data_IF_097960821015
#
_entry.id   IF_097960821015
#
_cell.length_a   1.000
_cell.length_b   1.000
_cell.length_c   1.000
_cell.angle_alpha   90.00
_cell.angle_beta   90.00
_cell.angle_gamma   90.00
#
_symmetry.space_group_name_H-M   'P 1'
#
loop_
_entity.id
_entity.type
_entity.pdbx_description
1 polymer ?
#
# COMPACT_ATOMS: atom_id res chain seq x y z
N UNK A 1 -29.95 -12.95 7.23
CA UNK A 1 -29.92 -13.64 6.07
C UNK A 1 -28.72 -13.83 5.35
N UNK A 2 -28.60 -15.10 4.87
CA UNK A 2 -27.87 -15.53 4.03
C UNK A 2 -27.81 -15.15 2.56
N UNK A 3 -27.10 -13.67 1.82
CA UNK A 3 -27.33 -13.64 0.61
C UNK A 3 -26.73 -14.06 -0.03
N UNK A 4 -27.29 -15.01 -1.10
CA UNK A 4 -26.38 -15.86 -1.97
C UNK A 4 -25.92 -14.96 -3.68
N UNK A 5 -24.69 -14.72 -3.75
CA UNK A 5 -24.36 -13.93 -4.73
C UNK A 5 -25.40 -14.75 -6.17
N UNK A 6 -25.56 -13.50 -7.04
CA UNK A 6 -26.62 -14.09 -8.53
C UNK A 6 -25.81 -13.13 -9.18
N UNK A 7 -25.12 -14.06 -10.12
CA UNK A 7 -24.36 -13.64 -11.17
C UNK A 7 -25.28 -13.10 -12.54
N UNK A 8 -25.69 -11.58 -12.62
CA UNK A 8 -25.95 -10.98 -13.85
C UNK A 8 -25.48 -10.04 -14.41
N UNK A 9 -25.78 -9.52 -15.30
CA UNK A 9 -25.52 -8.05 -15.91
C UNK A 9 -26.45 -6.67 -15.39
N UNK A 10 -27.59 -7.47 -14.37
CA UNK A 10 -27.71 -6.34 -13.70
C UNK A 10 -26.87 -5.86 -12.37
N UNK A 11 -27.47 -4.93 -11.88
CA UNK A 11 -26.97 -4.77 -10.21
C UNK A 11 -26.84 -5.65 -9.38
N UNK A 12 -25.86 -5.89 -8.80
CA UNK A 12 -25.96 -7.90 -7.69
C UNK A 12 -26.69 -7.59 -6.56
N UNK A 13 -27.30 -8.33 -5.99
CA UNK A 13 -28.52 -8.49 -5.19
C UNK A 13 -27.86 -8.03 -3.62
N UNK A 14 -26.53 -7.59 -3.66
CA UNK A 14 -25.96 -6.94 -2.64
C UNK A 14 -25.00 -5.18 -3.02
N UNK A 15 -26.15 -4.95 -3.72
CA UNK A 15 -25.63 -3.41 -4.58
C UNK A 15 -26.33 -2.35 -3.32
N UNK A 16 -27.33 -2.27 -2.79
CA UNK A 16 -27.56 -1.42 -1.68
C UNK A 16 -26.81 -1.66 -0.33
N UNK A 17 -25.62 -2.57 -0.38
CA UNK A 17 -25.14 -2.53 1.00
C UNK A 17 -24.16 -1.50 0.75
N UNK A 18 -23.76 -2.31 -0.37
CA UNK A 18 -22.35 -1.19 -1.18
C UNK A 18 -22.35 0.46 -1.41
N UNK A 19 -23.58 0.54 -1.62
CA UNK A 19 -23.99 2.02 -2.24
C UNK A 19 -24.37 2.49 -0.47
N UNK A 20 -25.14 1.96 0.16
CA UNK A 20 -24.75 2.38 2.00
C UNK A 20 -23.36 2.62 2.34
N UNK A 21 -22.37 1.38 2.34
CA UNK A 21 -20.89 2.00 2.85
C UNK A 21 -20.07 2.97 1.55
N UNK A 22 -20.48 2.73 0.56
CA UNK A 22 -19.37 3.85 -0.45
C UNK A 22 -20.07 5.58 -0.43
N UNK A 23 -21.24 5.22 0.01
CA UNK A 23 -21.55 6.74 0.93
C UNK A 23 -21.46 7.27 2.24
N UNK A 24 -21.33 6.16 2.74
CA UNK A 24 -20.76 6.82 4.35
C UNK A 24 -19.33 6.90 4.31
N UNK A 25 -18.38 6.09 3.60
CA UNK A 25 -17.46 6.61 3.41
C UNK A 25 -16.87 7.89 2.80
N UNK A 26 -17.53 8.23 1.80
CA UNK A 26 -17.54 9.87 0.81
C UNK A 26 -18.14 10.72 1.70
N UNK A 27 -18.84 10.36 3.01
CA UNK A 27 -19.54 11.76 4.07
C UNK A 27 -18.60 11.34 5.38
N UNK A 28 -17.84 10.23 5.65
CA UNK A 28 -17.77 10.29 6.73
C UNK A 28 -16.33 9.73 7.18
N UNK A 29 -16.28 8.12 7.20
CA UNK A 29 -15.20 7.57 7.32
C UNK A 29 -15.06 6.16 7.39
N UNK A 30 -13.98 4.71 6.55
CA UNK A 30 -14.73 3.56 6.39
C UNK A 30 -12.68 3.05 7.01
N UNK A 31 -13.31 1.75 7.60
CA UNK A 31 -11.89 1.02 7.83
C UNK A 31 -12.30 0.02 6.70
N UNK A 32 -11.09 -0.53 6.35
CA UNK A 32 -10.86 -1.55 5.38
C UNK A 32 -9.70 -2.28 5.91
N UNK A 33 -10.29 -3.95 5.60
CA UNK A 33 -8.56 -4.93 5.91
C UNK A 33 -8.47 -4.86 4.31
N UNK A 34 -7.14 -4.99 4.40
CA UNK A 34 -6.59 -4.43 3.11
C UNK A 34 -5.22 -5.48 3.08
N UNK A 35 -5.01 -6.38 4.13
CA UNK A 35 -4.15 -7.22 4.69
C UNK A 35 -3.61 -8.51 3.58
N UNK A 36 -4.24 -8.16 2.31
CA UNK A 36 -4.35 -9.65 1.30
C UNK A 36 -3.61 -8.48 0.18
N UNK A 37 -3.21 -7.38 0.42
CA UNK A 37 -1.99 -6.58 -0.56
C UNK A 37 -0.66 -7.76 -0.29
N UNK A 38 0.01 -7.99 -1.79
CA UNK A 38 1.21 -8.27 -1.46
C UNK A 38 2.41 -7.41 -0.69
N UNK A 39 3.24 -8.08 -0.47
CA UNK A 39 4.13 -6.74 -0.12
C UNK A 39 5.77 -7.39 0.56
N UNK A 40 6.80 -6.41 -0.40
CA UNK A 40 7.89 -7.02 -0.16
C UNK A 40 9.20 -5.88 0.09
N UNK A 41 9.77 -6.40 0.66
CA UNK A 41 11.08 -5.92 1.20
C UNK A 41 12.64 -5.72 -0.38
N UNK A 42 12.83 -4.73 -0.27
CA UNK A 42 14.07 -4.69 -1.33
C UNK A 42 15.25 -3.77 -0.55
N UNK A 43 16.12 -4.94 -0.06
CA UNK A 43 17.08 -3.75 0.42
C UNK A 43 18.68 -4.59 -0.49
N UNK A 44 20.01 -3.54 0.05
CA UNK A 44 20.92 -3.59 -0.33
C UNK A 44 21.45 -1.93 -1.33
N UNK A 45 22.86 -2.15 -1.35
CA UNK A 45 23.63 -0.84 -1.79
C UNK A 45 22.96 -0.42 -3.00
N UNK A 46 22.42 -1.28 -4.05
CA UNK A 46 22.38 -0.59 -5.09
C UNK A 46 20.49 -0.96 -5.27
N UNK A 47 20.01 -1.00 -4.39
CA UNK A 47 18.36 -1.37 -4.81
C UNK A 47 17.52 0.30 -5.02
N UNK A 48 18.40 1.45 -4.80
CA UNK A 48 17.76 2.15 -5.66
C UNK A 48 18.33 2.04 -7.59
N UNK A 49 19.24 2.24 -7.93
CA UNK A 49 19.66 1.97 -9.01
C UNK A 49 19.23 0.39 -9.40
N UNK A 50 18.65 -0.60 -9.06
CA UNK A 50 17.73 -1.69 -9.64
C UNK A 50 16.69 -1.44 -9.94
N UNK A 51 15.88 -0.96 -8.88
CA UNK A 51 14.47 -0.76 -8.97
C UNK A 51 14.21 0.34 -9.98
N UNK A 52 14.90 1.87 -10.35
CA UNK A 52 15.32 2.33 -11.17
C UNK A 52 15.37 1.73 -12.89
N UNK A 53 15.99 0.64 -12.63
CA UNK A 53 16.49 -0.34 -14.18
C UNK A 53 14.79 -1.32 -14.43
N UNK A 54 13.81 -1.42 -12.92
CA UNK A 54 12.87 -2.46 -13.18
C UNK A 54 11.51 -1.55 -13.41
N UNK A 55 11.33 -0.44 -12.87
CA UNK A 55 10.44 0.01 -12.94
C UNK A 55 10.50 1.47 -13.35
N UNK A 56 9.60 1.59 -14.77
CA UNK A 56 9.30 3.14 -15.51
C UNK A 56 9.22 4.35 -14.85
N UNK A 57 8.36 4.85 -13.56
CA UNK A 57 8.57 5.84 -13.38
C UNK A 57 10.22 5.50 -12.58
N UNK A 58 10.51 7.00 -12.07
CA UNK A 58 11.29 7.22 -11.01
C UNK A 58 10.97 6.84 -9.40
N UNK A 59 11.71 6.34 -8.60
CA UNK A 59 11.05 5.61 -7.65
C UNK A 59 11.72 7.19 -6.38
N UNK A 60 10.86 6.64 -5.20
CA UNK A 60 11.25 8.15 -4.19
C UNK A 60 12.71 7.69 -4.00
N UNK A 61 12.89 9.32 -3.81
CA UNK A 61 14.89 9.30 -3.47
C UNK A 61 14.63 9.66 -2.39
N UNK A 62 13.48 10.28 -1.54
CA UNK A 62 14.14 10.77 0.16
C UNK A 62 13.04 9.81 0.81
N UNK A 63 14.37 9.82 2.20
CA UNK A 63 13.27 8.85 2.97
C UNK A 63 11.90 9.26 3.11
N UNK A 64 10.95 8.32 3.83
CA UNK A 64 9.68 8.46 3.64
C UNK A 64 8.61 9.53 2.66
N UNK A 65 9.33 9.00 1.57
CA UNK A 65 8.62 9.47 0.44
C UNK A 65 7.72 8.15 -0.19
N UNK A 66 6.70 8.32 -0.94
CA UNK A 66 6.15 6.93 -1.80
C UNK A 66 5.91 7.72 -3.25
N UNK A 67 6.19 6.52 -4.23
CA UNK A 67 5.70 6.27 -5.61
C UNK A 67 5.24 5.40 -6.48
N UNK A 68 4.13 6.06 -6.88
CA UNK A 68 3.38 5.05 -7.84
C UNK A 68 4.00 4.37 -8.98
N UNK A 69 4.80 3.26 -8.83
CA UNK A 69 5.29 3.32 -10.07
C UNK A 69 4.75 1.63 -11.02
N UNK A 70 5.07 1.46 -12.29
CA UNK A 70 4.65 0.43 -13.19
C UNK A 70 6.25 -0.64 -13.75
N UNK A 71 5.57 -1.88 -13.33
CA UNK A 71 6.67 -2.19 -14.15
C UNK A 71 5.85 -3.07 -15.47
N UNK A 72 7.01 -1.93 -16.07
CA UNK A 72 6.46 -2.75 -17.87
C UNK A 72 7.29 -4.11 -18.75
N UNK A 73 6.38 -4.68 -19.45
CA UNK A 73 6.61 -5.99 -20.67
C UNK A 73 7.64 -4.92 -21.70
N UNK A 74 8.54 -6.14 -22.25
CA UNK A 74 9.08 -5.57 -23.36
C UNK A 74 8.03 -4.59 -24.51
N UNK A 75 7.15 -4.78 -24.68
CA UNK A 75 6.14 -4.25 -25.56
C UNK A 75 5.52 -2.77 -24.90
N UNK A 76 5.61 -2.21 -23.83
CA UNK A 76 5.32 -1.02 -23.34
C UNK A 76 3.90 -1.44 -22.59
N UNK A 77 3.90 -2.91 -22.58
CA UNK A 77 2.12 -2.95 -21.69
C UNK A 77 2.56 -3.05 -20.22
N UNK A 78 1.59 -2.18 -19.30
CA UNK A 78 1.90 -2.54 -18.08
C UNK A 78 1.64 -4.30 -17.73
N UNK A 79 3.06 -4.38 -16.56
CA UNK A 79 2.88 -6.14 -15.96
C UNK A 79 2.60 -5.63 -14.83
N UNK A 80 3.01 -5.19 -13.85
CA UNK A 80 2.90 -4.62 -12.43
C UNK A 80 2.64 -3.46 -11.87
N UNK A 81 1.75 -3.05 -11.01
CA UNK A 81 1.65 -1.27 -10.22
C UNK A 81 2.08 -1.84 -8.92
N UNK A 82 2.88 -0.79 -8.67
CA UNK A 82 3.53 -1.00 -7.19
C UNK A 82 3.43 0.50 -6.15
N UNK A 83 3.29 0.20 -5.36
CA UNK A 83 3.29 1.51 -4.37
C UNK A 83 4.68 1.21 -3.74
N UNK A 84 5.48 2.00 -3.52
CA UNK A 84 6.73 2.10 -3.29
C UNK A 84 7.20 3.39 -2.06
N UNK A 85 7.72 2.39 -1.32
CA UNK A 85 8.10 3.51 -0.38
C UNK A 85 9.42 3.34 0.23
N UNK A 86 10.28 4.50 0.11
CA UNK A 86 11.42 4.43 0.61
C UNK A 86 11.57 4.29 2.49
N UNK A 87 12.18 3.16 3.33
CA UNK A 87 11.90 3.13 4.53
C UNK A 87 13.16 4.03 5.06
N UNK A 88 14.33 3.35 4.35
CA UNK A 88 15.39 4.14 4.48
C UNK A 88 16.57 4.20 3.03
N UNK A 89 18.12 4.61 3.61
CA UNK A 89 18.53 4.71 2.16
C UNK A 89 18.43 3.90 1.15
N UNK A 90 18.86 2.42 1.81
CA UNK A 90 18.89 1.26 1.67
C UNK A 90 17.63 0.04 1.32
N UNK A 91 16.54 0.58 2.21
CA UNK A 91 15.57 0.02 2.17
C UNK A 91 14.08 0.60 1.58
N UNK A 92 13.64 -0.49 0.51
CA UNK A 92 12.56 0.04 -0.15
C UNK A 92 11.20 -1.25 0.29
N UNK A 93 10.37 -0.48 0.80
CA UNK A 93 9.18 -1.25 0.97
C UNK A 93 7.68 -1.59 -0.53
N UNK A 94 7.60 -2.38 -0.88
CA UNK A 94 6.87 -2.49 -1.82
C UNK A 94 5.56 -2.62 -1.40
N UNK A 95 4.11 -2.61 -2.19
CA UNK A 95 2.79 -2.92 -1.73
C UNK A 95 2.59 -3.35 -3.12
N UNK A 96 1.52 -4.11 -3.57
CA UNK A 96 0.72 -4.40 -4.67
C UNK A 96 -0.15 -5.76 -4.56
N UNK A 97 -0.51 -6.24 -6.26
CA UNK A 97 -1.94 -6.41 -5.64
C UNK A 97 -1.71 -7.78 -5.62
N UNK A 98 -2.95 -8.90 -4.78
CA UNK A 98 -2.29 -9.68 -4.10
C UNK A 98 -2.54 -11.27 -4.53
N UNK A 99 -3.50 -10.86 -5.69
CA UNK A 99 -3.66 -11.75 -6.61
C UNK A 99 -2.65 -12.03 -7.36
N UNK A 100 -1.55 -11.14 -7.56
CA UNK A 100 -0.29 -11.28 -8.34
C UNK A 100 0.61 -11.68 -8.09
N UNK A 101 0.77 -11.68 -6.80
CA UNK A 101 1.72 -11.98 -5.59
C UNK A 101 2.79 -12.60 -6.64
N UNK A 102 2.14 -14.50 -6.76
CA UNK A 102 3.24 -15.43 -7.06
C UNK A 102 3.70 -15.25 -8.20
N UNK A 103 3.27 -13.90 -9.47
CA UNK A 103 3.97 -13.75 -10.75
C UNK A 103 4.86 -12.86 -10.49
N UNK A 104 4.31 -11.69 -10.00
CA UNK A 104 5.25 -10.48 -9.77
C UNK A 104 6.47 -10.79 -8.70
N UNK A 105 6.42 -11.34 -8.05
CA UNK A 105 7.53 -12.12 -6.98
C UNK A 105 8.24 -12.54 -7.56
N UNK A 106 8.14 -13.67 -8.40
CA UNK A 106 9.24 -14.59 -9.73
C UNK A 106 9.65 -13.55 -10.05
N UNK A 107 9.29 -12.46 -10.98
CA UNK A 107 10.11 -12.17 -11.71
C UNK A 107 10.70 -10.79 -11.54
N UNK A 108 9.93 -10.12 -9.93
CA UNK A 108 11.35 -9.12 -8.96
C UNK A 108 12.47 -10.25 -8.94
N UNK A 109 12.15 -11.46 -8.34
CA UNK A 109 13.64 -12.56 -7.95
C UNK A 109 14.39 -12.81 -9.27
N UNK A 110 13.77 -12.85 -10.75
CA UNK A 110 14.51 -13.15 -11.97
C UNK A 110 15.12 -11.90 -12.42
N UNK A 111 14.98 -11.11 -12.12
CA UNK A 111 15.90 -9.79 -12.14
C UNK A 111 16.70 -9.09 -11.30
N UNK A 112 16.66 -9.45 -10.08
CA UNK A 112 17.75 -9.15 -9.02
C UNK A 112 18.93 -9.46 -9.36
N UNK A 113 19.91 -9.10 -9.58
CA UNK A 113 21.09 -9.28 -9.54
C UNK A 113 21.96 -10.45 -8.54
N UNK A 114 22.31 -11.26 -8.60
CA UNK A 114 22.74 -12.51 -8.15
C UNK A 114 23.95 -11.64 -7.18
N UNK A 115 25.12 -10.96 -7.27
CA UNK A 115 26.30 -10.51 -6.97
C UNK A 115 25.78 -9.81 -5.34
N UNK A 116 24.61 -10.07 -4.56
CA UNK A 116 24.62 -9.78 -3.15
C UNK A 116 23.97 -8.28 -3.42
N UNK A 117 24.22 -7.43 -4.20
CA UNK A 117 23.48 -6.10 -4.00
C UNK A 117 22.57 -5.60 -4.11
N UNK A 118 21.89 -6.29 -4.32
CA UNK A 118 20.21 -6.17 -3.95
C UNK A 118 19.70 -7.65 -3.22
N UNK A 119 19.00 -7.40 -2.45
CA UNK A 119 18.14 -8.84 -1.70
C UNK A 119 16.57 -8.23 -1.81
N UNK A 120 15.57 -9.04 -2.49
CA UNK A 120 14.16 -9.13 -2.63
C UNK A 120 13.99 -10.10 -1.61
N UNK A 121 12.76 -9.74 -0.70
CA UNK A 121 12.27 -10.35 0.19
C UNK A 121 10.44 -10.55 -0.06
N UNK A 122 9.73 -11.22 0.16
CA UNK A 122 8.53 -11.59 0.50
C UNK A 122 8.44 -11.46 1.91
N UNK A 123 7.48 -10.39 2.49
CA UNK A 123 6.81 -9.60 3.40
C UNK A 123 5.97 -9.93 3.86
N UNK A 124 4.90 -10.48 2.91
CA UNK A 124 2.69 -10.82 3.12
C UNK A 124 2.49 -10.93 4.13
N UNK A 125 3.02 -11.99 4.87
CA UNK A 125 2.06 -12.80 5.94
C UNK A 125 2.77 -11.99 7.37
N UNK A 126 3.89 -11.30 7.44
CA UNK A 126 4.50 -10.16 8.22
C UNK A 126 3.70 -9.34 8.58
N UNK A 127 3.17 -8.65 7.98
CA UNK A 127 2.27 -7.10 7.74
C UNK A 127 0.75 -7.54 7.78
N UNK A 128 -0.24 -7.56 8.85
CA UNK A 128 -1.24 -6.76 8.16
C UNK A 128 -1.75 -5.26 7.75
N UNK A 129 -2.73 -4.59 6.65
CA UNK A 129 -2.74 -3.50 6.24
C UNK A 129 -4.33 -3.36 6.78
N UNK A 130 -4.60 -1.85 7.16
CA UNK A 130 -6.19 -1.14 7.53
C UNK A 130 -6.24 -0.02 6.68
N UNK A 131 -7.17 -0.14 5.75
CA UNK A 131 -6.98 1.56 5.35
C UNK A 131 -8.32 2.46 5.87
N UNK A 132 -7.79 3.02 6.25
CA UNK A 132 -8.86 4.24 6.93
C UNK A 132 -9.07 5.57 6.07
N UNK A 133 -10.28 5.64 5.42
CA UNK A 133 -10.53 6.60 4.10
C UNK A 133 -11.76 7.04 4.97
N UNK A 134 -11.60 8.46 3.87
CA UNK A 134 -12.76 9.57 4.32
C UNK A 134 -12.65 10.70 4.71
N UNK A 135 -13.31 11.44 4.54
CA UNK A 135 -13.17 13.31 5.01
C UNK A 135 -13.01 13.36 6.82
N UNK A 136 -13.24 12.35 7.12
CA UNK A 136 -13.39 12.49 8.78
C UNK A 136 -12.30 11.69 9.42
N UNK A 137 -11.33 10.90 8.13
CA UNK A 137 -10.35 9.70 8.53
C UNK A 137 -9.42 10.43 9.66
N UNK A 138 -8.75 11.84 8.83
CA UNK A 138 -8.04 12.52 10.54
C UNK A 138 -7.99 12.54 11.51
N UNK A 139 -9.49 13.03 11.81
CA UNK A 139 -9.81 12.74 13.41
C UNK A 139 -10.14 11.87 13.76
N UNK A 140 -10.55 10.55 13.04
CA UNK A 140 -10.64 9.24 13.79
C UNK A 140 -9.04 8.95 14.33
N UNK A 141 -8.03 9.06 13.33
CA UNK A 141 -6.33 8.49 13.42
C UNK A 141 -6.22 9.41 14.37
N UNK A 142 -5.79 10.99 14.48
CA UNK A 142 -5.29 11.67 15.37
C UNK A 142 -6.06 11.39 17.08
N UNK A 143 -7.19 10.78 17.47
CA UNK A 143 -7.58 10.51 18.36
C UNK A 143 -6.62 9.39 18.91
N UNK A 144 -6.26 8.75 18.35
CA UNK A 144 -5.49 7.62 18.62
C UNK A 144 -3.72 8.01 18.88
N UNK A 145 -3.72 8.61 18.29
CA UNK A 145 -1.46 8.90 18.09
C UNK A 145 -1.19 10.36 18.51
N UNK A 146 -0.54 10.31 19.00
CA UNK A 146 0.57 12.02 19.24
C UNK A 146 1.08 12.40 18.10
N UNK A 147 1.52 11.56 16.90
CA UNK A 147 1.95 12.41 15.53
C UNK A 147 1.15 13.34 14.82
N UNK A 148 1.39 14.77 15.11
CA UNK A 148 0.67 15.46 13.88
C UNK A 148 0.57 15.16 12.53
N UNK A 149 -0.89 14.81 12.23
CA UNK A 149 -1.42 14.15 11.06
C UNK A 149 -1.75 15.47 9.83
N UNK A 150 -1.77 17.00 10.24
CA UNK A 150 -1.74 17.85 9.34
C UNK A 150 -0.99 17.80 8.39
N UNK A 151 -1.15 18.63 6.84
CA UNK A 151 -0.64 18.68 6.16
C UNK A 151 0.50 19.14 6.07
N UNK A 152 0.82 19.84 6.51
CA UNK A 152 2.75 20.26 6.78
C UNK A 152 3.63 19.38 7.59
N UNK A 153 2.95 18.64 8.25
CA UNK A 153 3.61 17.53 9.11
C UNK A 153 2.87 15.92 8.26
N UNK A 154 2.63 15.70 7.82
CA UNK A 154 2.26 14.51 7.12
C UNK A 154 1.71 14.59 6.04
N UNK A 155 2.66 15.05 4.94
CA UNK A 155 2.43 15.45 3.44
C UNK A 155 2.00 14.06 2.27
N UNK A 156 1.03 14.21 1.74
CA UNK A 156 0.50 13.39 0.17
C UNK A 156 1.50 12.77 0.32
N UNK A 157 1.57 11.51 -0.47
CA UNK A 157 2.43 10.73 -0.66
C UNK A 157 3.76 10.17 0.18
N UNK A 158 3.56 10.42 1.47
CA UNK A 158 4.65 10.46 2.32
C UNK A 158 4.01 9.35 3.71
N UNK A 159 5.13 8.54 4.03
CA UNK A 159 5.02 7.43 5.03
C UNK A 159 5.74 7.52 6.59
N UNK A 160 5.30 7.16 7.39
CA UNK A 160 5.81 7.68 8.98
C UNK A 160 5.10 6.18 10.17
N UNK A 161 6.37 5.67 10.64
CA UNK A 161 6.18 4.63 11.84
C UNK A 161 5.66 6.13 12.87
N UNK A 162 4.20 5.64 13.17
CA UNK A 162 3.18 6.40 14.01
C UNK A 162 2.89 5.05 15.37
N UNK A 163 2.87 5.67 16.52
CA UNK A 163 2.17 4.72 17.27
C UNK A 163 0.38 5.08 17.15
N UNK A 164 -0.14 4.15 17.29
CA UNK A 164 -1.91 4.08 17.08
C UNK A 164 -2.68 2.95 18.34
N UNK A 165 -2.73 3.77 19.25
CA UNK A 165 -3.05 3.11 20.18
C UNK A 165 -1.79 2.37 21.04
N UNK A 166 -1.65 1.53 21.15
CA UNK A 166 -0.94 0.20 22.02
C UNK A 166 0.25 0.24 20.36
N UNK A 167 -0.45 0.25 19.35
CA UNK A 167 0.04 -0.57 18.43
C UNK A 167 1.26 -0.22 17.23
N UNK A 168 2.34 -0.26 16.83
CA UNK A 168 3.45 0.54 15.89
C UNK A 168 2.77 0.20 14.71
N UNK A 169 2.35 1.31 13.79
CA UNK A 169 2.41 1.05 12.60
C UNK A 169 3.15 2.25 11.50
N UNK A 170 3.36 1.58 10.47
CA UNK A 170 4.02 2.49 9.20
C UNK A 170 2.71 3.10 8.56
N UNK A 171 2.17 4.32 8.70
CA UNK A 171 0.98 4.86 8.14
C UNK A 171 1.83 5.76 6.51
N UNK A 172 1.01 5.39 5.84
CA UNK A 172 1.06 5.98 4.70
C UNK A 172 0.39 6.20 3.90
N UNK A 173 0.75 7.82 3.58
CA UNK A 173 -0.62 8.82 3.23
C UNK A 173 -1.02 8.66 1.55
N UNK A 174 -1.38 7.31 1.92
CA UNK A 174 -1.72 6.73 0.32
C UNK A 174 -3.29 6.51 0.26
N UNK A 175 -4.17 6.22 -0.84
CA UNK A 175 -5.15 5.92 -0.70
C UNK A 175 -5.58 6.07 -2.01
N UNK A 176 -6.43 4.34 -2.50
CA UNK A 176 -6.53 4.22 -3.61
C UNK A 176 -7.70 4.49 -4.32
N UNK A 177 -8.96 4.58 -3.20
CA UNK A 177 -10.34 5.45 -3.91
C UNK A 177 -10.57 7.07 -3.37
N UNK A 178 -9.05 7.81 -3.84
CA UNK A 178 -9.20 8.77 -4.05
C UNK A 178 -10.04 9.81 -2.68
N UNK A 179 -10.02 9.40 -1.27
CA UNK A 179 -10.73 9.69 -0.12
C UNK A 179 -8.86 10.18 0.52
N UNK A 180 -9.26 11.06 1.45
CA UNK A 180 -8.36 11.41 2.61
C UNK A 180 -7.97 10.18 3.36
N UNK A 181 -7.02 9.93 3.76
CA UNK A 181 -6.62 8.45 4.18
C UNK A 181 -5.50 8.05 4.58
N UNK A 182 -5.10 6.88 4.93
CA UNK A 182 -3.79 6.05 5.38
C UNK A 182 -4.08 4.83 5.90
N UNK A 183 -3.21 4.63 4.87
CA UNK A 183 -2.98 2.85 5.22
C UNK A 183 -1.99 2.70 6.15
N UNK A 184 -2.74 1.38 7.10
CA UNK A 184 -1.83 1.61 8.49
C UNK A 184 -1.32 -0.20 8.19
N UNK A 185 0.30 -0.21 7.90
CA UNK A 185 0.51 -1.44 7.77
C UNK A 185 1.49 -1.89 9.44
N UNK A 186 0.71 -3.07 9.74
CA UNK A 186 1.40 -3.16 11.25
C UNK A 186 1.82 -4.83 11.31
N UNK A 187 2.62 -5.22 12.10
CA UNK A 187 3.04 -6.48 12.58
C UNK A 187 1.37 -7.05 12.19
N UNK A 188 1.68 -8.25 11.98
CA UNK A 188 0.32 -9.08 11.67
C UNK A 188 -0.48 -9.38 13.37
N UNK A 189 0.72 -9.69 14.23
CA UNK A 189 -0.01 -9.83 15.47
C UNK A 189 -0.44 -8.94 16.49
N UNK A 190 -0.13 -7.54 15.90
CA UNK A 190 -1.33 -6.60 16.41
C UNK A 190 -2.43 -6.26 16.03
#
# INVERSE_FOLDING_TARGET
KNIVEKNSFRRSNYFEFIESECLHVAEHVGLLDMSAFAKCSVTGPNAEGWLNSVVANVVPKSVGRIGLCHMLSKNGGVRAEFTIYKRSENNYYLVFAGSQERHDWDYLKKLAPSDGSVTVQKITSQLGVLVLAGPKSREVLQSLTDTDLGNDNFKWLSGKTINVGYAQAEALRVNFIGELGWELHHPIEM
#
